data_IF_461077799720
#
_entry.id   IF_461077799720
#
_cell.length_a   1.000
_cell.length_b   1.000
_cell.length_c   1.000
_cell.angle_alpha   90.00
_cell.angle_beta   90.00
_cell.angle_gamma   90.00
#
_symmetry.space_group_name_H-M   'P 1'
#
loop_
_entity.id
_entity.type
_entity.pdbx_description
1 polymer ?
#
# COMPACT_ATOMS: atom_id res chain seq x y z
N UNK A 1 1.18 -2.92 11.75
CA UNK A 1 2.01 -3.50 10.77
C UNK A 1 1.89 -3.07 9.52
N UNK A 2 2.98 -3.52 8.78
CA UNK A 2 3.15 -2.42 7.70
C UNK A 2 3.35 -2.98 6.16
N UNK A 3 2.35 -3.05 5.17
CA UNK A 3 2.99 -3.74 3.73
C UNK A 3 2.98 -2.83 2.14
N UNK A 4 2.68 -3.51 1.63
CA UNK A 4 3.05 -2.82 -0.08
C UNK A 4 2.21 -3.44 -0.86
N UNK A 5 1.77 -2.96 -2.00
CA UNK A 5 1.40 -3.25 -3.04
C UNK A 5 2.13 -2.72 -3.94
N UNK A 6 2.75 -3.54 -4.79
CA UNK A 6 4.17 -2.81 -5.91
C UNK A 6 3.36 -2.76 -6.83
N UNK A 7 3.75 -2.00 -7.95
CA UNK A 7 2.86 -1.64 -9.04
C UNK A 7 3.93 -1.80 -10.09
N UNK A 8 2.94 -2.48 -11.60
CA UNK A 8 4.05 -3.09 -12.65
C UNK A 8 5.07 -1.91 -13.13
N UNK A 9 6.51 -2.56 -13.23
CA UNK A 9 7.25 -2.00 -13.73
C UNK A 9 7.03 -1.22 -14.93
N UNK A 10 6.91 -2.48 -15.64
CA UNK A 10 6.43 -1.73 -17.06
C UNK A 10 5.26 -0.98 -17.36
N UNK A 11 4.33 -0.92 -16.40
CA UNK A 11 2.83 -0.09 -16.46
C UNK A 11 3.40 1.52 -15.79
N UNK A 12 4.53 1.20 -15.11
CA UNK A 12 4.86 2.66 -14.33
C UNK A 12 5.86 3.24 -14.88
N UNK A 13 6.91 2.12 -15.68
CA UNK A 13 8.49 2.95 -15.91
C UNK A 13 8.49 3.87 -16.92
N UNK A 14 7.46 4.60 -17.56
CA UNK A 14 7.60 5.80 -18.89
C UNK A 14 6.53 7.35 -18.05
N UNK A 15 6.04 7.07 -17.10
CA UNK A 15 5.08 7.90 -16.54
C UNK A 15 4.85 8.97 -17.47
N UNK A 16 4.06 8.26 -18.64
CA UNK A 16 3.80 9.39 -19.57
C UNK A 16 2.12 9.47 -19.73
N UNK A 17 1.58 9.07 -18.55
CA UNK A 17 -0.12 9.45 -18.52
C UNK A 17 -0.98 7.97 -19.34
N UNK A 18 -0.41 7.23 -19.70
CA UNK A 18 -1.17 5.81 -20.81
C UNK A 18 -0.94 4.70 -20.32
N UNK A 19 -0.06 3.96 -19.29
CA UNK A 19 -0.50 3.21 -18.58
C UNK A 19 -0.18 2.37 -17.13
N UNK A 20 -0.05 4.20 -16.50
CA UNK A 20 0.69 4.41 -15.61
C UNK A 20 -0.87 4.40 -14.39
N UNK A 21 -1.60 4.54 -15.62
CA UNK A 21 -3.21 4.71 -14.18
C UNK A 21 -4.13 3.23 -14.25
N UNK A 22 -3.39 2.37 -14.75
CA UNK A 22 -3.86 0.90 -14.93
C UNK A 22 -3.47 0.38 -13.85
N UNK A 23 -1.58 0.47 -13.79
CA UNK A 23 -1.10 -0.17 -12.92
C UNK A 23 -1.42 0.75 -11.42
N UNK A 24 -1.63 1.88 -11.26
CA UNK A 24 -2.23 2.04 -9.83
C UNK A 24 -3.48 1.82 -9.57
N UNK A 25 -4.47 1.90 -9.94
CA UNK A 25 -5.94 1.45 -9.99
C UNK A 25 -5.60 0.23 -9.55
N UNK A 26 -5.15 -1.13 -10.30
CA UNK A 26 -5.06 -2.41 -9.63
C UNK A 26 -4.05 -2.88 -8.18
N UNK A 27 -3.25 -1.52 -8.16
CA UNK A 27 -2.30 -1.54 -6.95
C UNK A 27 -3.29 -1.54 -5.66
N UNK A 28 -4.43 -0.01 -5.65
CA UNK A 28 -5.23 0.19 -5.00
C UNK A 28 -6.42 -0.33 -4.67
N UNK A 29 -6.67 -1.56 -6.03
CA UNK A 29 -8.03 -2.47 -5.86
C UNK A 29 -7.51 -3.80 -4.81
N UNK A 30 -6.20 -3.92 -4.62
CA UNK A 30 -5.58 -5.32 -3.75
C UNK A 30 -5.40 -4.41 -2.35
N UNK A 31 -5.36 -3.63 -2.33
CA UNK A 31 -5.13 -2.81 -0.92
C UNK A 31 -6.16 -3.15 0.28
N UNK A 32 -7.64 -3.00 -0.09
CA UNK A 32 -8.12 -3.25 1.12
C UNK A 32 -8.50 -5.15 1.31
N UNK A 33 -8.44 -5.55 0.33
CA UNK A 33 -8.62 -7.22 0.02
C UNK A 33 -7.40 -7.89 0.74
N UNK A 34 -6.21 -7.45 1.06
CA UNK A 34 -5.01 -7.99 2.34
C UNK A 34 -5.47 -7.30 3.49
N UNK A 35 -5.48 -6.22 3.64
CA UNK A 35 -6.06 -5.47 5.04
C UNK A 35 -7.24 -6.26 5.42
N UNK A 36 -7.89 -6.57 4.26
CA UNK A 36 -8.85 -6.90 5.56
C UNK A 36 -8.67 -9.00 5.72
N UNK A 37 -8.00 -9.49 4.96
CA UNK A 37 -7.57 -10.77 5.09
C UNK A 37 -6.50 -11.15 6.42
N UNK A 38 -5.30 -9.96 6.66
CA UNK A 38 -4.81 -9.41 7.73
C UNK A 38 -5.63 -9.12 8.80
N UNK A 39 -6.16 -8.95 8.83
CA UNK A 39 -7.48 -8.16 9.66
C UNK A 39 -8.20 -9.45 10.16
N UNK A 40 -9.12 -10.01 9.79
CA UNK A 40 -9.45 -11.26 10.10
C UNK A 40 -8.88 -12.46 10.59
N UNK A 41 -7.23 -12.33 10.47
CA UNK A 41 -6.50 -13.28 10.54
C UNK A 41 -5.85 -13.35 12.12
N UNK A 42 -5.37 -11.58 12.50
CA UNK A 42 -5.02 -11.12 13.88
C UNK A 42 -6.12 -11.53 14.89
N UNK A 43 -7.45 -11.29 14.25
CA UNK A 43 -8.76 -11.46 14.74
C UNK A 43 -9.28 -12.81 15.27
N UNK A 44 -8.82 -13.73 14.27
CA UNK A 44 -9.07 -15.34 14.43
C UNK A 44 -7.88 -15.66 15.82
N UNK A 45 -7.07 -15.40 15.79
CA UNK A 45 -5.94 -15.57 16.75
C UNK A 45 -6.46 -15.05 18.53
N UNK A 46 -7.31 -14.06 18.27
CA UNK A 46 -8.07 -13.67 19.49
C UNK A 46 -7.73 -12.10 20.03
N UNK A 47 -6.55 -11.44 19.01
CA UNK A 47 -6.56 -10.07 19.69
C UNK A 47 -7.03 -9.30 18.16
N UNK A 48 -7.23 -7.74 19.01
CA UNK A 48 -7.95 -6.91 18.05
C UNK A 48 -6.52 -6.40 16.99
N UNK A 49 -7.29 -6.10 15.99
CA UNK A 49 -7.02 -5.50 14.97
C UNK A 49 -7.60 -4.55 14.13
N UNK A 50 -7.22 -3.04 13.70
CA UNK A 50 -7.36 -1.85 13.02
C UNK A 50 -7.25 -1.81 11.56
N UNK A 51 -7.82 -1.96 10.60
CA UNK A 51 -7.42 -1.80 9.19
C UNK A 51 -8.15 -0.20 8.96
N UNK A 52 -7.69 0.97 8.53
CA UNK A 52 -7.87 2.26 8.51
C UNK A 52 -8.20 2.18 7.36
N UNK A 53 -8.01 1.43 6.22
CA UNK A 53 -7.70 1.47 4.46
C UNK A 53 -7.25 2.36 4.38
N UNK A 54 -8.28 3.08 3.07
CA UNK A 54 -7.27 4.10 2.01
C UNK A 54 -7.45 5.62 2.63
N UNK A 55 -8.65 5.55 4.04
CA UNK A 55 -8.63 6.51 4.99
C UNK A 55 -8.17 7.14 6.03
N UNK A 56 -7.23 6.61 6.44
CA UNK A 56 -6.45 6.56 7.82
C UNK A 56 -5.03 6.48 7.78
N UNK A 57 -4.40 7.48 8.42
CA UNK A 57 -3.19 7.43 8.68
C UNK A 57 -1.88 7.70 7.78
N UNK A 58 -1.06 8.61 7.73
CA UNK A 58 0.12 9.33 7.15
C UNK A 58 0.88 8.16 6.77
N UNK A 59 0.86 7.32 5.74
CA UNK A 59 1.46 5.87 5.39
C UNK A 59 2.97 6.29 5.49
N UNK A 60 3.29 7.72 4.73
CA UNK A 60 5.10 7.62 4.49
C UNK A 60 5.56 7.79 5.69
N UNK A 61 5.11 8.20 6.64
CA UNK A 61 6.03 7.95 8.03
C UNK A 61 5.99 7.06 8.93
N UNK A 62 4.86 6.13 8.53
CA UNK A 62 4.59 4.65 9.20
C UNK A 62 5.55 3.46 7.81
N UNK A 63 5.75 3.87 7.29
CA UNK A 63 6.71 3.23 6.11
C UNK A 63 7.92 3.11 6.66
N UNK A 64 8.77 4.57 6.64
CA UNK A 64 9.81 4.65 7.34
C UNK A 64 10.02 4.17 8.44
N UNK A 65 9.20 4.37 9.32
CA UNK A 65 9.81 3.63 10.85
C UNK A 65 8.77 2.11 11.18
N UNK A 66 8.60 1.67 10.28
CA UNK A 66 8.55 0.35 9.68
C UNK A 66 10.20 -0.37 8.96
N UNK A 67 11.10 0.27 8.37
CA UNK A 67 12.14 -0.08 7.51
C UNK A 67 11.34 -0.80 6.19
N UNK A 68 10.18 -0.30 5.81
CA UNK A 68 9.89 -0.23 4.43
C UNK A 68 10.63 0.19 3.72
N UNK A 69 11.37 1.59 3.94
CA UNK A 69 12.18 2.28 2.79
C UNK A 69 12.93 3.68 3.77
N UNK A 70 13.10 4.47 2.88
CA UNK A 70 13.33 5.66 3.31
C UNK A 70 12.50 6.98 2.74
N UNK A 71 12.39 8.13 3.78
CA UNK A 71 12.01 9.53 2.91
C UNK A 71 12.54 9.77 1.76
N UNK A 72 12.12 9.34 0.63
CA UNK A 72 12.82 10.16 -0.55
C UNK A 72 12.62 11.28 -1.80
N UNK A 73 13.22 12.52 -1.82
CA UNK A 73 12.30 13.44 -2.75
C UNK A 73 12.24 13.04 -3.78
N UNK A 74 10.40 13.05 -4.31
CA UNK A 74 9.68 13.05 -5.10
C UNK A 74 10.16 13.68 -6.39
N UNK A 75 10.63 13.63 -7.55
CA UNK A 75 11.23 13.84 -8.88
C UNK A 75 9.60 13.64 -9.65
N UNK A 76 9.04 14.76 -10.16
CA UNK A 76 8.55 14.56 -11.98
C UNK A 76 9.68 14.76 -13.20
#
# INVERSE_FOLDING_TARGET
>A
LMWSARQSLEGTRRQAGITENYAVWYSYSRLPKVGVQIQEFIRGLGYQALNPGMKGYLTSPLAAFSGMGEHGRMSS
#
